data_IF_991644871556
#
_entry.id   IF_991644871556
#
_cell.length_a   1.000
_cell.length_b   1.000
_cell.length_c   1.000
_cell.angle_alpha   90.00
_cell.angle_beta   90.00
_cell.angle_gamma   90.00
#
_symmetry.space_group_name_H-M   'P 1'
#
loop_
_entity.id
_entity.type
_entity.pdbx_description
1 polymer ?
#
# COMPACT_ATOMS: atom_id res chain seq x y z
N UNK A 1 -11.85 24.89 -6.22
CA UNK A 1 -12.28 25.10 -5.08
C UNK A 1 -10.53 24.41 -4.53
N UNK A 2 -9.90 26.20 -3.42
CA UNK A 2 -8.87 25.55 -2.88
C UNK A 2 -8.68 25.47 -1.83
N UNK A 3 -7.81 24.71 -1.03
CA UNK A 3 -7.78 24.72 0.46
C UNK A 3 -6.08 24.94 0.72
N UNK A 4 -5.57 24.64 2.03
CA UNK A 4 -4.20 25.25 2.82
C UNK A 4 -3.88 23.85 3.06
N UNK A 5 -2.48 23.31 2.57
CA UNK A 5 -1.99 22.49 3.28
C UNK A 5 -0.85 22.59 3.90
N UNK A 6 -0.87 22.45 5.55
CA UNK A 6 -0.28 23.00 6.39
C UNK A 6 0.51 21.90 7.10
N UNK A 7 2.19 21.64 7.62
CA UNK A 7 2.73 20.83 7.62
C UNK A 7 3.73 21.36 8.56
N UNK A 8 4.52 20.66 9.36
CA UNK A 8 6.23 21.21 9.98
C UNK A 8 6.84 20.21 9.27
N UNK A 9 7.83 20.47 8.74
CA UNK A 9 9.47 19.97 8.70
C UNK A 9 10.43 19.86 9.34
N UNK A 10 11.32 19.22 9.65
CA UNK A 10 12.41 19.22 10.53
C UNK A 10 13.76 19.45 8.90
N UNK A 11 14.19 20.50 8.95
CA UNK A 11 15.48 20.44 8.04
C UNK A 11 16.54 19.76 8.31
N UNK A 12 17.75 19.62 7.12
CA UNK A 12 18.56 18.84 7.94
C UNK A 12 19.75 19.74 9.24
N UNK A 13 19.69 20.97 8.90
CA UNK A 13 20.53 21.29 10.15
C UNK A 13 19.70 21.61 11.62
N UNK A 14 18.57 20.56 11.49
CA UNK A 14 17.17 20.71 12.65
C UNK A 14 16.11 21.74 13.04
N UNK A 15 16.57 22.76 12.52
CA UNK A 15 15.51 23.75 12.47
C UNK A 15 14.00 23.05 11.57
N UNK A 16 13.40 23.64 12.29
CA UNK A 16 11.94 23.13 12.48
C UNK A 16 11.04 24.54 11.54
N UNK A 17 10.77 24.27 10.14
CA UNK A 17 9.41 24.98 9.24
C UNK A 17 8.78 24.66 8.67
N UNK A 18 7.50 25.96 9.16
CA UNK A 18 6.30 25.20 8.73
C UNK A 18 6.19 25.96 7.35
N UNK A 19 5.81 24.76 6.34
CA UNK A 19 5.43 24.49 5.56
C UNK A 19 3.91 25.10 4.65
N UNK A 20 3.64 26.04 4.49
CA UNK A 20 2.25 25.79 3.61
C UNK A 20 2.41 25.90 1.95
N UNK A 21 1.11 25.49 2.10
CA UNK A 21 1.29 25.25 0.09
C UNK A 21 -0.45 24.63 -0.20
N UNK A 22 -0.84 25.34 -1.31
CA UNK A 22 -1.93 25.57 -1.86
C UNK A 22 -2.42 24.07 -2.08
N UNK A 23 -4.20 23.73 -2.29
CA UNK A 23 -4.07 22.80 -1.91
C UNK A 23 -5.36 22.71 -3.25
N UNK A 24 -5.43 21.96 -4.83
CA UNK A 24 -6.74 22.49 -5.33
C UNK A 24 -7.35 21.51 -5.82
N UNK A 25 -8.88 21.62 -5.03
CA UNK A 25 -9.56 20.86 -5.41
C UNK A 25 -10.41 20.59 -7.10
N UNK A 26 -10.49 19.74 -7.68
CA UNK A 26 -11.26 19.45 -8.85
C UNK A 26 -11.85 18.40 -8.83
N UNK A 27 -13.34 18.62 -9.58
CA UNK A 27 -14.64 18.32 -9.63
C UNK A 27 -14.81 17.42 -11.12
N UNK A 28 -13.49 17.28 -12.44
CA UNK A 28 -13.05 17.06 -13.09
C UNK A 28 -12.12 15.84 -13.36
N UNK A 29 -12.18 15.07 -12.44
CA UNK A 29 -11.54 13.86 -12.44
C UNK A 29 -12.19 12.79 -12.25
N UNK A 30 -12.11 12.18 -13.30
CA UNK A 30 -12.68 11.02 -14.28
C UNK A 30 -12.86 9.90 -13.07
N UNK A 31 -13.91 8.75 -13.11
CA UNK A 31 -13.92 7.75 -12.47
C UNK A 31 -12.55 6.60 -12.76
N UNK A 32 -12.62 6.51 -14.24
CA UNK A 32 -11.99 5.24 -14.59
C UNK A 32 -12.94 3.78 -15.46
N UNK A 33 -14.24 4.26 -15.35
CA UNK A 33 -15.00 3.27 -14.93
C UNK A 33 -15.97 3.06 -16.29
N UNK A 34 -15.82 1.95 -17.02
CA UNK A 34 -17.33 1.83 -18.22
C UNK A 34 -18.28 2.00 -17.75
N UNK A 35 -18.72 1.77 -16.36
CA UNK A 35 -20.01 1.54 -15.82
C UNK A 35 -20.46 2.50 -15.66
N UNK A 36 -19.92 3.72 -15.78
CA UNK A 36 -20.29 5.23 -14.99
C UNK A 36 -21.09 6.16 -16.52
N UNK A 37 -22.20 6.16 -15.84
CA UNK A 37 -22.86 6.94 -16.78
C UNK A 37 -23.18 8.54 -16.62
N UNK A 38 -22.08 9.05 -15.69
CA UNK A 38 -21.98 10.69 -15.27
C UNK A 38 -20.72 11.29 -15.20
N UNK A 39 -19.51 10.90 -15.66
CA UNK A 39 -18.54 11.01 -15.88
C UNK A 39 -18.22 11.17 -17.57
N UNK A 40 -17.94 12.25 -17.68
CA UNK A 40 -17.42 12.55 -19.42
C UNK A 40 -16.41 11.85 -19.94
N UNK A 41 -16.51 10.66 -19.95
CA UNK A 41 -15.52 10.07 -19.86
C UNK A 41 -15.33 9.78 -21.84
N UNK A 42 -13.92 10.07 -22.23
CA UNK A 42 -13.75 9.71 -23.94
C UNK A 42 -13.15 7.58 -24.14
N UNK A 43 -13.48 6.63 -25.08
CA UNK A 43 -13.81 6.10 -25.10
C UNK A 43 -12.11 5.41 -24.87
N UNK A 44 -11.36 5.93 -25.31
CA UNK A 44 -9.45 5.60 -24.38
C UNK A 44 -9.32 5.61 -22.90
N UNK A 45 -9.79 6.41 -22.23
CA UNK A 45 -9.65 6.51 -20.95
C UNK A 45 -10.46 5.78 -20.00
N UNK A 46 -11.89 5.09 -20.63
CA UNK A 46 -12.07 3.47 -19.94
C UNK A 46 -10.87 2.82 -19.91
N UNK A 47 -10.68 2.36 -18.79
CA UNK A 47 -9.49 1.64 -18.21
C UNK A 47 -10.13 0.36 -17.55
N UNK A 48 -11.65 0.64 -16.46
CA UNK A 48 -12.18 -0.43 -15.65
C UNK A 48 -13.11 -0.64 -16.33
N UNK A 49 -13.87 -2.39 -16.57
CA UNK A 49 -15.00 -3.21 -17.53
C UNK A 49 -16.20 -2.59 -16.55
N UNK A 50 -17.16 -2.54 -17.16
CA UNK A 50 -18.36 -2.27 -17.03
C UNK A 50 -18.82 -3.30 -16.09
N UNK A 51 -18.23 -4.28 -16.57
CA UNK A 51 -18.83 -5.73 -16.14
C UNK A 51 -17.81 -6.65 -15.41
N UNK A 52 -17.28 -6.18 -14.54
CA UNK A 52 -16.31 -7.21 -14.43
C UNK A 52 -16.85 -8.33 -13.98
N UNK A 53 -15.63 -9.94 -14.62
CA UNK A 53 -15.84 -10.59 -14.01
C UNK A 53 -15.55 -11.05 -12.46
N UNK A 54 -16.03 -11.74 -11.83
CA UNK A 54 -15.77 -11.82 -10.37
C UNK A 54 -15.44 -13.57 -10.42
N UNK A 55 -14.26 -14.01 -10.17
CA UNK A 55 -13.18 -14.44 -10.03
C UNK A 55 -13.03 -15.43 -9.20
N UNK A 56 -13.05 -14.70 -7.69
CA UNK A 56 -13.43 -15.22 -6.35
C UNK A 56 -14.75 -15.42 -5.91
N UNK A 57 -14.85 -16.66 -5.50
CA UNK A 57 -16.53 -17.42 -4.74
C UNK A 57 -16.54 -16.92 -3.61
N UNK A 58 -16.22 -16.02 -2.97
CA UNK A 58 -16.66 -14.77 -1.61
C UNK A 58 -18.03 -14.03 -2.03
N UNK A 59 -17.39 -13.55 -3.21
CA UNK A 59 -18.26 -12.25 -4.26
C UNK A 59 -18.69 -13.01 -5.31
N UNK A 60 -20.09 -13.11 -4.95
CA UNK A 60 -20.83 -13.93 -6.86
C UNK A 60 -21.38 -12.57 -7.82
N UNK A 61 -20.98 -11.25 -7.48
CA UNK A 61 -21.39 -10.44 -7.92
C UNK A 61 -19.86 -9.68 -9.09
N UNK A 62 -20.40 -9.15 -9.64
CA UNK A 62 -18.72 -7.81 -10.12
C UNK A 62 -18.68 -6.99 -9.58
N UNK A 63 -17.47 -6.72 -9.19
CA UNK A 63 -16.46 -6.13 -8.12
C UNK A 63 -15.96 -5.36 -8.69
N UNK A 64 -15.39 -4.12 -8.33
CA UNK A 64 -13.99 -3.53 -8.56
C UNK A 64 -12.99 -3.62 -6.99
N UNK A 65 -11.83 -3.62 -6.82
CA UNK A 65 -11.31 -3.82 -5.94
C UNK A 65 -10.00 -2.25 -5.47
N UNK A 66 -10.70 -2.29 -4.28
CA UNK A 66 -9.90 -1.09 -3.43
C UNK A 66 -8.74 -1.67 -2.96
N UNK A 67 -7.54 -1.34 -3.55
CA UNK A 67 -6.29 -1.72 -2.32
C UNK A 67 -6.10 -0.73 -0.74
N UNK A 68 -5.89 -1.43 -0.10
CA UNK A 68 -5.03 -0.45 0.80
C UNK A 68 -3.53 -0.46 0.86
N UNK A 69 -2.73 0.47 1.42
CA UNK A 69 -1.62 0.61 1.75
C UNK A 69 -0.59 -0.66 2.10
N UNK A 70 -0.98 -1.14 3.16
CA UNK A 70 -0.21 -2.45 3.53
C UNK A 70 -0.73 -3.72 2.58
N UNK A 71 -1.40 -4.06 2.05
CA UNK A 71 -1.78 -4.74 1.01
C UNK A 71 -0.75 -4.94 0.21
N UNK A 72 -0.48 -2.89 -0.46
CA UNK A 72 0.63 -2.81 -1.78
C UNK A 72 1.78 -3.66 -0.98
N UNK A 73 2.46 -2.87 0.11
CA UNK A 73 3.61 -3.23 0.61
C UNK A 73 3.93 -4.37 0.89
N UNK A 74 2.95 -5.54 1.39
CA UNK A 74 3.57 -6.84 1.21
C UNK A 74 2.95 -7.80 0.89
N UNK A 75 2.08 -7.60 -0.41
CA UNK A 75 1.65 -8.55 -0.96
C UNK A 75 2.01 -8.02 -3.00
N UNK A 76 2.82 -7.37 -3.10
CA UNK A 76 3.08 -6.69 -4.07
C UNK A 76 3.65 -8.05 -5.14
N UNK A 77 3.93 -8.92 -4.96
CA UNK A 77 4.43 -10.56 -5.71
C UNK A 77 2.90 -11.12 -6.35
N UNK A 78 2.08 -10.66 -5.37
CA UNK A 78 0.33 -11.52 -5.60
C UNK A 78 -0.12 -10.42 -6.62
N UNK A 79 -0.11 -9.08 -6.52
CA UNK A 79 -0.35 -8.19 -7.42
C UNK A 79 0.17 -8.02 -8.58
N UNK A 80 1.61 -8.76 -8.63
CA UNK A 80 1.96 -8.84 -10.33
C UNK A 80 2.02 -9.97 -10.88
N UNK A 81 0.88 -11.01 -10.01
CA UNK A 81 0.38 -12.04 -11.12
C UNK A 81 -1.17 -11.54 -12.08
N UNK A 82 -1.22 -12.38 -13.62
CA UNK A 82 -2.65 -11.47 -14.06
C UNK A 82 -3.58 -12.36 -13.14
N UNK A 83 -4.11 -12.53 -12.34
CA UNK A 83 -5.02 -13.07 -11.48
C UNK A 83 -6.34 -12.00 -10.60
N UNK A 84 -5.65 -10.95 -10.74
CA UNK A 84 -6.30 -9.21 -10.43
C UNK A 84 -6.74 -8.65 -11.43
N UNK A 85 -7.73 -8.39 -11.50
CA UNK A 85 -8.47 -7.26 -12.52
C UNK A 85 -9.02 -6.17 -12.28
N UNK A 86 -9.28 -5.09 -12.64
CA UNK A 86 -10.64 -4.12 -12.39
C UNK A 86 -10.25 -3.28 -10.57
N UNK A 87 -8.80 -3.42 -10.78
CA UNK A 87 -8.33 -2.68 -9.36
C UNK A 87 -7.76 -0.87 -9.41
N UNK A 88 -8.68 -0.22 -8.56
CA UNK A 88 -8.48 1.05 -8.45
C UNK A 88 -7.33 1.45 -7.31
N UNK A 89 -6.63 2.08 -7.74
CA UNK A 89 -5.32 2.12 -6.60
C UNK A 89 -5.34 4.03 -6.70
N UNK A 90 -5.44 4.38 -5.13
CA UNK A 90 -5.78 5.92 -4.50
C UNK A 90 -4.31 6.19 -4.91
N UNK A 91 -4.66 7.80 -4.79
CA UNK A 91 -3.08 8.38 -4.56
C UNK A 91 -2.61 8.32 -3.64
N UNK A 92 -3.22 8.14 -2.65
CA UNK A 92 -2.98 8.35 -0.61
C UNK A 92 -2.20 6.92 -0.44
N UNK A 93 -2.65 6.07 -1.67
CA UNK A 93 -1.88 5.00 -1.84
C UNK A 93 -0.37 4.61 -2.21
N UNK A 94 -0.56 5.39 -3.53
CA UNK A 94 0.95 5.87 -4.10
C UNK A 94 1.77 6.40 -3.61
N UNK A 95 1.48 7.82 -2.79
CA UNK A 95 2.03 8.47 -2.11
C UNK A 95 2.96 7.93 -1.35
N UNK A 96 1.65 6.99 -0.46
CA UNK A 96 2.46 6.10 0.99
C UNK A 96 3.35 5.24 0.19
N UNK A 97 3.21 4.45 -0.25
CA UNK A 97 4.00 3.39 -1.03
C UNK A 97 5.10 3.71 -1.43
N UNK A 98 4.89 5.21 -1.97
CA UNK A 98 6.22 5.23 -2.64
C UNK A 98 7.67 6.01 -1.65
N UNK A 99 6.76 6.46 -0.23
CA UNK A 99 7.62 7.07 1.02
C UNK A 99 8.05 6.25 1.40
N UNK A 100 7.61 4.81 1.88
CA UNK A 100 7.77 3.83 2.66
C UNK A 100 8.90 2.63 2.12
N UNK A 101 8.62 2.50 0.32
CA UNK A 101 9.37 1.62 -0.28
C UNK A 101 9.15 2.08 -1.66
N UNK A 102 10.37 2.61 -2.28
CA UNK A 102 10.60 3.22 -3.59
C UNK A 102 10.67 2.27 -4.59
N UNK A 103 10.97 0.94 -4.37
CA UNK A 103 11.17 -0.30 -5.22
C UNK A 103 10.22 -0.75 -5.41
N UNK A 104 9.15 -1.40 -4.56
CA UNK A 104 7.84 -1.42 -4.95
C UNK A 104 6.72 -0.20 -5.09
N UNK A 105 6.98 0.81 -5.35
CA UNK A 105 6.82 1.99 -6.20
C UNK A 105 7.00 2.00 -7.32
N UNK A 106 7.83 1.71 -7.51
CA UNK A 106 8.46 1.09 -9.20
C UNK A 106 7.67 0.25 -9.35
N UNK A 107 7.97 -1.35 -9.47
CA UNK A 107 6.78 -2.28 -9.85
C UNK A 107 5.39 -1.90 -9.91
N UNK A 108 4.53 -1.33 -8.81
CA UNK A 108 3.49 -0.42 -9.23
C UNK A 108 3.18 0.32 -10.52
N UNK A 109 3.67 1.14 -10.48
CA UNK A 109 3.87 1.77 -11.88
C UNK A 109 4.00 0.66 -13.32
N UNK A 110 4.86 0.30 -13.08
CA UNK A 110 4.87 -0.93 -14.39
C UNK A 110 3.72 -1.69 -14.19
N UNK A 111 3.01 -2.12 -13.64
CA UNK A 111 1.40 -2.87 -13.08
C UNK A 111 0.45 -1.84 -13.75
N UNK A 112 0.43 -1.15 -12.96
CA UNK A 112 -0.46 0.55 -13.46
C UNK A 112 -0.64 0.80 -15.41
N UNK A 113 0.99 0.65 -15.52
CA UNK A 113 1.10 0.65 -16.85
C UNK A 113 0.71 -0.15 -18.13
N UNK A 114 0.77 -2.00 -17.44
CA UNK A 114 0.00 -2.89 -18.27
C UNK A 114 -1.53 -2.70 -18.73
N UNK A 115 -2.16 -2.14 -19.42
CA UNK A 115 -3.54 -1.68 -19.91
C UNK A 115 -4.07 -3.08 -19.97
N UNK A 116 -3.58 -4.49 -19.85
CA UNK A 116 -4.40 -5.53 -19.87
C UNK A 116 -5.14 -5.77 -18.65
N UNK A 117 -4.29 -5.18 -17.41
CA UNK A 117 -4.33 -5.86 -16.07
C UNK A 117 -5.68 -4.68 -15.51
N UNK A 118 -5.85 -3.44 -16.32
CA UNK A 118 -6.94 -2.96 -16.20
C UNK A 118 -7.09 -2.12 -14.27
N UNK A 119 -5.77 -1.84 -14.40
CA UNK A 119 -5.21 -1.14 -12.86
C UNK A 119 -5.57 0.42 -13.46
N UNK A 120 -6.56 1.04 -12.61
CA UNK A 120 -6.74 2.36 -12.72
C UNK A 120 -6.29 2.85 -10.81
N UNK A 121 -5.26 4.38 -11.43
CA UNK A 121 -5.01 5.27 -10.68
C UNK A 121 -5.84 6.39 -10.80
N UNK A 122 -6.43 6.39 -9.32
CA UNK A 122 -7.34 7.67 -8.80
C UNK A 122 -6.62 8.86 -7.68
N UNK A 123 -7.00 10.11 -7.94
CA UNK A 123 -6.25 11.20 -8.00
C UNK A 123 -7.66 11.02 -6.34
N UNK A 124 -7.85 10.69 -5.53
CA UNK A 124 -8.39 11.02 -4.61
C UNK A 124 -8.32 12.35 -3.96
N UNK A 125 -7.00 12.85 -3.46
CA UNK A 125 -6.28 13.92 -2.53
C UNK A 125 -6.87 14.88 -3.63
N UNK A 126 -6.97 15.31 -4.73
CA UNK A 126 -7.56 16.51 -5.70
C UNK A 126 -8.55 16.15 -6.04
N UNK A 127 -9.37 15.20 -5.22
CA UNK A 127 -11.02 14.92 -5.80
C UNK A 127 -11.89 15.65 -4.83
N UNK A 128 -13.15 16.63 -5.18
CA UNK A 128 -13.54 17.49 -4.42
C UNK A 128 -14.00 16.99 -3.15
N UNK A 129 -14.77 15.79 -3.96
CA UNK A 129 -15.97 15.22 -2.83
C UNK A 129 -15.10 13.94 -2.23
N UNK A 130 -13.85 13.27 -2.22
CA UNK A 130 -12.86 12.47 -1.57
C UNK A 130 -11.86 13.05 -0.59
N UNK A 131 -11.59 14.33 -0.85
CA UNK A 131 -10.66 14.42 -0.42
C UNK A 131 -10.88 15.09 1.28
N UNK A 132 -10.04 14.61 2.21
CA UNK A 132 -10.10 14.97 3.29
C UNK A 132 -9.08 15.41 4.07
N UNK A 133 -9.44 16.67 5.08
CA UNK A 133 -8.09 16.90 6.48
C UNK A 133 -8.33 16.15 7.05
N UNK A 134 -7.01 16.68 7.80
CA UNK A 134 -6.62 15.59 8.79
C UNK A 134 -7.48 16.29 10.42
N UNK A 135 -7.80 15.70 11.20
CA UNK A 135 -8.17 16.31 12.39
C UNK A 135 -7.31 16.27 13.41
N UNK A 136 -7.53 17.09 14.33
CA UNK A 136 -6.80 17.62 15.50
C UNK A 136 -6.50 16.25 16.17
N UNK A 137 -5.03 16.14 16.65
CA UNK A 137 -4.63 14.80 16.88
C UNK A 137 -4.66 13.59 16.28
N UNK A 138 -5.07 13.28 15.40
CA UNK A 138 -5.43 12.02 14.47
C UNK A 138 -3.31 11.55 14.00
N UNK A 139 -3.30 10.43 13.70
CA UNK A 139 -2.35 10.03 12.72
C UNK A 139 -2.70 10.40 11.95
N UNK A 140 -1.40 10.31 10.95
CA UNK A 140 -1.37 10.22 9.23
C UNK A 140 -1.73 8.90 9.08
N UNK A 141 -1.35 8.25 9.33
CA UNK A 141 -1.96 6.26 9.11
C UNK A 141 -3.55 6.47 9.38
N UNK A 142 -4.17 6.64 10.25
CA UNK A 142 -5.73 6.89 10.30
C UNK A 142 -6.54 7.84 9.43
N UNK A 143 -5.51 8.71 9.43
CA UNK A 143 -6.00 10.06 8.11
C UNK A 143 -5.91 9.55 6.88
N UNK A 144 -5.03 8.37 6.03
CA UNK A 144 -5.11 7.69 5.23
C UNK A 144 -6.05 6.68 4.96
N UNK A 145 -6.61 5.93 6.01
CA UNK A 145 -6.96 4.62 6.19
C UNK A 145 -9.18 5.59 6.16
N UNK A 146 -9.22 6.62 6.41
CA UNK A 146 -10.19 7.52 6.69
C UNK A 146 -10.47 7.93 4.99
N UNK A 147 -9.07 8.43 4.76
CA UNK A 147 -9.12 8.31 3.15
C UNK A 147 -9.57 7.67 2.06
N UNK A 148 -8.95 6.45 2.13
CA UNK A 148 -9.39 5.27 1.62
C UNK A 148 -11.31 4.68 1.69
N UNK A 149 -11.15 4.58 2.99
CA UNK A 149 -12.92 4.19 3.05
C UNK A 149 -13.75 5.09 2.63
N UNK A 150 -13.30 6.66 2.54
CA UNK A 150 -14.10 7.48 1.71
C UNK A 150 -14.04 7.41 0.62
N UNK A 151 -13.26 6.87 -0.51
CA UNK A 151 -13.14 6.98 -1.88
C UNK A 151 -13.59 5.56 -2.07
N UNK A 152 -13.59 4.62 -1.25
CA UNK A 152 -14.46 3.29 -1.21
C UNK A 152 -16.22 3.98 -1.52
N UNK A 153 -16.48 4.25 -0.27
CA UNK A 153 -17.77 5.32 -0.55
C UNK A 153 -18.56 6.17 -1.53
N UNK A 154 -17.49 6.97 -1.38
CA UNK A 154 -17.73 7.46 -3.27
C UNK A 154 -17.96 7.21 -4.20
N UNK A 155 -17.02 5.63 -4.64
CA UNK A 155 -17.16 5.29 -5.72
C UNK A 155 -18.64 4.45 -5.92
N UNK A 156 -18.86 3.50 -4.50
CA UNK A 156 -20.15 2.82 -4.53
C UNK A 156 -21.55 4.08 -4.76
N UNK A 157 -21.16 4.83 -4.27
CA UNK A 157 -22.53 6.09 -4.71
C UNK A 157 -22.49 6.56 -6.25
N UNK A 158 -21.12 6.87 -6.38
CA UNK A 158 -20.81 7.04 -7.89
C UNK A 158 -21.34 6.41 -8.62
N UNK A 159 -21.09 5.01 -8.93
CA UNK A 159 -21.83 3.91 -9.78
C UNK A 159 -23.09 3.40 -9.54
N UNK A 160 -23.83 3.45 -8.73
CA UNK A 160 -25.11 3.96 -8.40
C UNK A 160 -25.79 5.17 -9.03
N UNK A 161 -25.41 5.96 -9.54
CA UNK A 161 -26.25 7.24 -9.87
C UNK A 161 -25.92 6.91 -11.62
N UNK A 162 -27.74 7.01 -11.99
CA UNK A 162 -28.19 7.18 -13.22
C UNK A 162 -27.80 6.05 -13.54
N UNK A 163 -27.52 4.72 -12.76
CA UNK A 163 -27.23 2.95 -13.29
C UNK A 163 -28.95 2.25 -12.65
N UNK A 164 -29.23 1.29 -13.59
CA UNK A 164 -29.62 0.20 -13.27
C UNK A 164 -29.75 -0.50 -12.06
N UNK A 165 -30.38 0.01 -10.84
CA UNK A 165 -30.79 -0.70 -9.52
C UNK A 165 -29.87 -2.58 -9.67
N UNK A 166 -29.06 -3.05 -9.15
CA UNK A 166 -28.19 -3.82 -9.43
C UNK A 166 -27.38 -4.27 -10.87
N UNK A 167 -26.86 -3.27 -11.65
CA UNK A 167 -26.90 -3.30 -12.65
C UNK A 167 -25.44 -2.91 -12.70
N UNK A 168 -24.95 -2.63 -11.59
CA UNK A 168 -23.17 -1.53 -11.43
C UNK A 168 -22.54 -2.39 -10.54
N UNK A 169 -21.44 -2.64 -10.58
CA UNK A 169 -19.98 -3.10 -9.65
C UNK A 169 -19.92 -2.45 -8.69
N UNK A 170 -19.77 -3.79 -7.47
CA UNK A 170 -19.62 -3.22 -6.08
C UNK A 170 -17.97 -2.79 -6.11
N UNK A 171 -17.88 -2.28 -4.45
CA UNK A 171 -16.45 -2.07 -4.39
C UNK A 171 -16.30 -2.58 -3.19
N UNK A 172 -15.13 -3.43 -3.49
CA UNK A 172 -14.38 -4.53 -2.60
C UNK A 172 -13.15 -3.84 -1.67
N UNK A 173 -13.12 -3.17 -0.64
CA UNK A 173 -12.18 -2.79 -0.09
C UNK A 173 -10.89 -4.17 0.63
N UNK A 174 -9.94 -4.20 0.03
CA UNK A 174 -8.85 -4.80 0.46
C UNK A 174 -7.84 -4.51 1.13
N UNK A 175 -7.61 -4.96 2.81
CA UNK A 175 -7.28 -4.33 3.77
C UNK A 175 -6.69 -5.41 4.91
N UNK A 176 -5.88 -5.52 5.06
CA UNK A 176 -4.90 -6.21 5.95
C UNK A 176 -5.07 -5.63 7.49
N UNK A 177 -5.59 -4.62 7.92
CA UNK A 177 -5.53 -3.87 8.99
C UNK A 177 -7.58 -4.12 9.61
N UNK A 178 -6.82 -4.85 10.60
CA UNK A 178 -8.09 -5.31 10.95
C UNK A 178 -8.65 -3.89 11.60
N UNK A 179 -8.51 -3.09 12.22
CA UNK A 179 -9.31 -1.76 12.90
C UNK A 179 -10.00 -1.24 11.51
N UNK A 180 -8.98 -1.15 10.53
CA UNK A 180 -9.87 -0.34 9.67
C UNK A 180 -11.14 -1.33 8.83
N UNK A 181 -10.74 -2.84 8.25
CA UNK A 181 -11.72 -3.67 8.47
C UNK A 181 -13.38 -3.88 9.57
N UNK A 182 -13.00 -3.53 10.41
CA UNK A 182 -13.52 -3.13 11.48
C UNK A 182 -14.53 -2.09 11.43
N UNK A 183 -14.20 -0.81 11.27
CA UNK A 183 -14.27 0.65 11.04
C UNK A 183 -15.65 0.49 9.25
N UNK A 184 -14.73 0.08 8.41
CA UNK A 184 -15.37 0.00 6.81
C UNK A 184 -16.61 -1.21 6.78
N UNK A 185 -16.41 -1.81 7.73
CA UNK A 185 -17.83 -2.80 8.65
C UNK A 185 -19.01 -2.07 8.85
N UNK A 186 -18.78 -1.22 9.59
CA UNK A 186 -19.59 -0.55 10.34
C UNK A 186 -20.44 0.76 9.46
N UNK A 187 -19.48 1.05 8.67
CA UNK A 187 -19.46 1.98 7.83
C UNK A 187 -20.49 1.34 6.59
N UNK A 188 -20.89 0.23 6.34
CA UNK A 188 -21.40 -0.80 5.28
C UNK A 188 -20.51 -1.26 4.24
N UNK A 189 -19.17 -1.11 4.28
CA UNK A 189 -18.07 -0.90 2.72
C UNK A 189 -18.03 -2.77 3.02
N UNK A 190 -18.16 -3.13 1.82
CA UNK A 190 -17.40 -4.41 1.69
C UNK A 190 -16.08 -4.85 1.92
N UNK A 191 -15.58 -5.27 2.97
CA UNK A 191 -14.23 -5.38 2.93
C UNK A 191 -14.05 -6.80 3.18
N UNK A 192 -12.40 -7.51 3.01
CA UNK A 192 -11.36 -8.10 2.92
C UNK A 192 -10.41 -8.19 3.09
N UNK A 193 -9.55 -9.67 3.49
CA UNK A 193 -7.97 -9.56 4.36
C UNK A 193 -7.71 -9.88 2.86
N UNK A 194 -6.56 -9.47 1.96
CA UNK A 194 -6.04 -9.92 1.06
C UNK A 194 -5.92 -11.40 0.32
N UNK A 195 -5.72 -12.68 2.23
CA UNK A 195 -5.21 -13.74 2.56
C UNK A 195 -6.98 -14.31 2.03
N UNK A 196 -8.05 -14.01 2.90
CA UNK A 196 -9.08 -14.30 2.36
C UNK A 196 -10.29 -14.27 0.76
N UNK A 197 -9.42 -12.96 0.03
CA UNK A 197 -9.91 -12.89 -0.73
C UNK A 197 -8.83 -14.03 -1.94
N UNK A 198 -7.63 -14.34 -1.99
CA UNK A 198 -7.00 -14.89 -2.46
C UNK A 198 -7.31 -16.68 -2.35
N UNK A 199 -7.49 -16.81 -1.23
CA UNK A 199 -7.58 -17.91 -1.22
C UNK A 199 -9.36 -18.63 -1.41
N UNK A 200 -9.87 -17.54 -2.01
CA UNK A 200 -11.13 -17.99 -2.53
C UNK A 200 -11.26 -17.95 -4.32
N UNK A 201 -10.01 -17.03 -4.83
CA UNK A 201 -9.87 -16.92 -6.11
C UNK A 201 -9.88 -18.22 -7.20
N UNK A 202 -10.24 -18.10 -7.98
CA UNK A 202 -10.70 -20.10 -8.70
C UNK A 202 -9.91 -19.91 -10.03
N UNK A 203 -8.64 -20.51 -10.80
CA UNK A 203 -8.33 -20.48 -12.15
C UNK A 203 -6.54 -20.33 -11.59
N UNK A 204 -6.36 -19.99 -10.75
CA UNK A 204 -5.10 -19.10 -10.86
C UNK A 204 -4.24 -20.17 -9.20
N UNK A 205 -3.73 -21.70 -9.83
CA UNK A 205 -2.95 -22.28 -8.78
C UNK A 205 -1.77 -21.80 -8.30
N UNK A 206 -1.01 -21.49 -7.30
CA UNK A 206 0.08 -21.23 -7.18
C UNK A 206 0.03 -19.63 -6.48
N UNK A 207 -1.04 -18.86 -6.40
CA UNK A 207 -1.39 -17.61 -6.11
C UNK A 207 -1.36 -17.66 -4.48
N UNK A 208 -1.36 -18.48 -3.74
CA UNK A 208 -2.10 -18.64 -2.36
C UNK A 208 -0.67 -19.18 -1.81
N UNK A 209 0.67 -19.44 -2.67
CA UNK A 209 1.67 -19.88 -1.95
C UNK A 209 2.73 -18.35 -2.26
N UNK A 210 2.35 -17.30 -3.46
CA UNK A 210 2.97 -16.08 -3.30
C UNK A 210 2.21 -15.14 -2.26
N UNK A 211 1.32 -15.38 -1.88
CA UNK A 211 1.37 -14.81 -0.56
C UNK A 211 1.78 -14.49 0.71
N UNK A 212 2.66 -13.27 0.77
CA UNK A 212 3.41 -13.46 2.12
C UNK A 212 3.06 -13.76 3.25
N UNK A 213 3.01 -14.79 3.85
CA UNK A 213 2.96 -14.61 5.52
C UNK A 213 3.68 -13.40 6.22
N UNK A 214 2.59 -11.95 6.60
CA UNK A 214 3.23 -11.23 7.59
C UNK A 214 3.14 -11.93 8.86
N UNK A 215 4.21 -12.70 9.04
CA UNK A 215 4.64 -12.83 10.12
C UNK A 215 5.32 -11.58 11.03
N UNK A 216 4.02 -10.72 11.19
CA UNK A 216 3.99 -10.20 12.88
C UNK A 216 4.84 -10.68 13.52
N UNK A 217 5.90 -10.13 14.09
CA UNK A 217 6.70 -11.25 14.78
C UNK A 217 6.15 -11.31 15.93
N UNK A 218 5.54 -12.75 16.26
CA UNK A 218 4.82 -13.33 17.11
C UNK A 218 5.40 -12.69 18.14
N UNK A 219 4.32 -12.17 19.09
CA UNK A 219 4.92 -11.04 20.58
C UNK A 219 6.14 -12.02 20.99
N UNK A 220 7.46 -11.65 21.18
CA UNK A 220 8.63 -12.92 20.95
C UNK A 220 8.08 -14.33 22.18
N UNK A 221 7.75 -15.31 21.20
CA UNK A 221 7.97 -16.45 22.16
C UNK A 221 9.49 -16.05 23.51
N UNK A 222 9.25 -16.40 24.38
CA UNK A 222 10.15 -15.80 26.24
C UNK A 222 11.29 -15.89 25.42
N UNK A 223 11.63 -16.91 24.85
CA UNK A 223 13.23 -16.91 23.89
C UNK A 223 13.04 -16.28 22.43
N UNK A 224 13.69 -15.58 22.33
CA UNK A 224 14.16 -15.13 20.66
C UNK A 224 15.26 -15.58 20.29
N UNK A 225 15.39 -16.58 19.09
CA UNK A 225 16.28 -17.41 18.93
C UNK A 225 17.23 -16.66 18.76
N UNK A 226 17.28 -14.97 17.78
CA UNK A 226 18.50 -14.45 18.01
C UNK A 226 18.55 -13.19 18.62
N UNK A 227 19.63 -12.28 19.54
CA UNK A 227 19.59 -11.04 20.21
C UNK A 227 19.06 -10.42 19.15
N UNK A 228 17.68 -9.39 19.65
CA UNK A 228 17.31 -8.08 19.35
C UNK A 228 17.90 -7.26 18.62
N UNK A 229 17.65 -6.84 17.46
CA UNK A 229 18.78 -5.64 16.86
C UNK A 229 18.28 -4.13 17.20
N UNK A 230 19.76 -3.41 17.51
CA UNK A 230 19.93 -2.29 18.09
C UNK A 230 18.86 -1.57 16.79
N UNK A 231 18.22 -0.36 17.70
CA UNK A 231 17.19 0.87 17.37
C UNK A 231 18.11 1.66 16.92
N UNK A 232 17.65 2.50 15.21
CA UNK A 232 18.62 3.00 14.29
C UNK A 232 18.59 4.01 14.56
N UNK A 233 18.61 4.50 15.97
CA UNK A 233 19.24 6.23 16.82
C UNK A 233 20.47 5.26 17.33
N UNK A 234 20.50 4.38 18.52
CA UNK A 234 21.12 3.63 19.12
C UNK A 234 22.64 3.14 17.79
N UNK A 235 22.47 2.56 16.85
CA UNK A 235 23.46 2.48 15.62
C UNK A 235 23.79 3.69 15.42
N UNK A 236 23.48 4.58 14.87
CA UNK A 236 23.88 5.72 14.38
C UNK A 236 24.89 6.55 15.62
N UNK A 237 24.37 6.43 16.93
CA UNK A 237 24.95 7.20 18.28
C UNK A 237 26.79 6.05 18.62
N UNK A 238 26.27 5.00 17.95
CA UNK A 238 27.25 3.84 18.49
C UNK A 238 28.47 3.89 16.66
N UNK A 239 28.01 4.35 15.64
CA UNK A 239 28.57 4.79 14.70
C UNK A 239 29.50 6.36 15.07
N UNK A 240 28.86 7.05 15.39
CA UNK A 240 29.32 8.42 15.45
C UNK A 240 30.44 8.09 16.46
N UNK A 241 30.05 7.33 17.75
CA UNK A 241 30.40 7.44 19.09
C UNK A 241 32.25 6.11 18.85
N UNK A 242 32.24 5.72 17.33
CA UNK A 242 33.16 5.14 16.86
C UNK A 242 33.38 3.46 17.70
N UNK A 243 32.01 2.87 18.23
CA UNK A 243 32.08 1.97 18.85
C UNK A 243 31.41 0.86 18.25
N UNK A 244 30.95 1.07 16.77
CA UNK A 244 30.43 0.40 15.82
C UNK A 244 30.83 0.80 14.89
N UNK A 245 30.84 -0.24 13.98
CA UNK A 245 31.00 -0.28 12.54
C UNK A 245 30.38 -0.61 11.28
N UNK A 246 29.90 -0.36 10.14
CA UNK A 246 29.20 -0.26 9.35
C UNK A 246 30.01 -0.69 7.84
N UNK A 247 29.74 -1.82 7.35
CA UNK A 247 30.24 -2.46 6.40
C UNK A 247 29.83 -3.41 5.24
N UNK A 248 30.00 -3.95 4.33
CA UNK A 248 29.35 -5.41 3.54
C UNK A 248 29.59 -6.19 4.52
N UNK A 249 28.72 -6.76 4.36
CA UNK A 249 28.53 -8.44 5.41
C UNK A 249 29.27 -9.48 3.95
N UNK A 250 29.81 -10.53 4.14
CA UNK A 250 29.78 -11.33 3.01
C UNK A 250 29.88 -12.71 3.89
N UNK A 251 29.53 -13.74 3.85
CA UNK A 251 29.02 -15.34 4.08
C UNK A 251 30.12 -16.28 3.36
N UNK A 252 30.80 -16.86 4.08
CA UNK A 252 31.53 -17.91 3.59
C UNK A 252 30.31 -19.12 2.70
N UNK A 253 30.93 -19.51 1.61
CA UNK A 253 30.71 -20.26 0.67
C UNK A 253 30.19 -21.58 1.39
N UNK A 254 31.34 -22.13 2.08
CA UNK A 254 32.19 -23.07 2.98
C UNK A 254 31.35 -23.52 4.43
N UNK A 255 31.01 -22.90 4.93
CA UNK A 255 30.82 -22.49 6.39
C UNK A 255 29.58 -21.33 6.93
N UNK A 256 28.72 -21.52 7.04
CA UNK A 256 27.45 -20.97 7.27
C UNK A 256 27.76 -20.05 8.74
N UNK A 257 28.76 -20.64 9.19
CA UNK A 257 29.15 -19.91 11.36
C UNK A 257 30.06 -18.74 10.65
N UNK A 258 30.58 -19.01 9.38
CA UNK A 258 31.87 -18.14 9.19
C UNK A 258 31.13 -17.00 8.57
N UNK A 259 31.74 -15.65 8.37
CA UNK A 259 31.41 -14.43 7.50
C UNK A 259 32.76 -13.80 7.62
N UNK A 260 32.97 -12.82 6.66
CA UNK A 260 33.80 -11.44 6.81
C UNK A 260 32.79 -10.12 6.69
N UNK A 261 33.27 -9.19 7.00
CA UNK A 261 32.21 -7.66 7.12
C UNK A 261 33.72 -6.80 6.46
N UNK A 262 33.56 -6.80 5.33
CA UNK A 262 34.62 -5.32 5.14
C UNK A 262 34.07 -3.85 5.57
N UNK A 263 35.39 -3.41 6.23
CA UNK A 263 34.61 -2.48 6.75
C UNK A 263 35.44 -1.05 5.98
N UNK A 264 34.64 0.13 6.13
CA UNK A 264 35.74 1.14 5.65
C UNK A 264 36.53 1.40 6.92
N UNK A 265 38.06 1.82 6.59
CA UNK A 265 38.98 2.38 7.11
C UNK A 265 39.85 1.34 8.20
N UNK A 266 39.13 -0.61 7.71
CA UNK A 266 40.48 -1.50 8.22
C UNK A 266 41.09 -1.71 6.41
N UNK A 267 42.40 -2.46 6.58
CA UNK A 267 43.15 -3.01 5.76
C UNK A 267 42.94 -4.14 5.57
N UNK A 268 42.29 -5.17 6.67
CA UNK A 268 41.95 -6.17 6.38
C UNK A 268 40.45 -6.46 7.11
N UNK A 269 39.66 -7.89 6.12
CA UNK A 269 38.16 -7.74 6.66
C UNK A 269 38.22 -8.34 8.30
N UNK A 270 37.45 -7.67 8.44
CA UNK A 270 37.26 -8.64 9.88
C UNK A 270 36.39 -10.24 10.12
N UNK A 271 36.85 -10.89 10.58
CA UNK A 271 36.07 -12.26 10.57
C UNK A 271 34.93 -12.42 11.36
N UNK A 272 34.00 -12.78 11.52
CA UNK A 272 32.83 -12.83 12.00
C UNK A 272 32.47 -14.43 12.16
N UNK A 273 32.62 -14.82 13.75
CA UNK A 273 32.00 -16.65 13.78
C UNK A 273 30.82 -16.44 14.67
N UNK A 274 29.87 -16.84 14.18
CA UNK A 274 28.33 -16.86 15.06
C UNK A 274 28.57 -18.39 15.80
N UNK A 275 28.37 -18.36 16.77
CA UNK A 275 28.37 -18.99 18.30
C UNK A 275 26.74 -19.17 18.13
N UNK A 276 26.16 -20.74 18.07
CA UNK A 276 25.06 -21.34 18.85
C UNK A 276 25.54 -21.09 20.08
#
# INVERSE_FOLDING_TARGET
MWTTKTFLTKTKRGNIIKIVREHYLRDDLLCGSAACNTCPHKDDEFVLDGKPKSICTLFSYPHYLILDTNVVLHQIDVLEEDALSNVIILQTVLEEVKHQNTAIYQRLLEIIANKKRKFYSFVNEHHKDTYIERNPGEKQNDRNDRAIRKAAVWYETHLSINSVVGQFPKIVLLTDDENNRKIAQEEGIVCCSIKDYVENVTGFIGLLDKLSKNVAPEACSKDALYPAHLTPAQIHEGIRGGKLHQGTFRASRDNFLEGTAVINGFEKPVSILFVK
#
